data_IF_052948924920
#
_entry.id   IF_052948924920
#
_cell.length_a   1.000
_cell.length_b   1.000
_cell.length_c   1.000
_cell.angle_alpha   90.00
_cell.angle_beta   90.00
_cell.angle_gamma   90.00
#
_symmetry.space_group_name_H-M   'P 1'
#
loop_
_entity.id
_entity.type
_entity.pdbx_description
1 polymer ?
#
# COMPACT_ATOMS: atom_id res chain seq x y z
N UNK A 1 13.71 3.32 -6.47
CA UNK A 1 13.61 2.75 -4.81
C UNK A 1 14.85 3.06 -4.16
N UNK A 2 14.92 4.30 -3.43
CA UNK A 2 15.74 4.40 -2.39
C UNK A 2 16.02 3.78 -1.28
N UNK A 3 17.29 3.35 -1.09
CA UNK A 3 17.40 2.61 0.09
C UNK A 3 17.83 3.98 0.95
N UNK A 4 17.52 3.65 2.33
CA UNK A 4 17.30 4.84 3.23
C UNK A 4 18.45 4.07 4.96
N UNK A 5 19.00 5.07 5.16
CA UNK A 5 19.79 4.33 6.37
C UNK A 5 19.51 3.55 7.55
N UNK A 6 20.10 2.62 8.57
CA UNK A 6 19.35 2.37 10.04
C UNK A 6 19.08 4.16 10.63
N UNK A 7 20.02 4.49 10.16
CA UNK A 7 19.90 5.98 11.27
C UNK A 7 18.23 6.81 10.74
N UNK A 8 18.14 6.54 9.70
CA UNK A 8 17.33 7.76 8.92
C UNK A 8 16.09 6.71 9.91
N UNK A 9 15.54 5.52 9.70
CA UNK A 9 14.95 4.74 9.95
C UNK A 9 14.74 4.88 11.97
N UNK A 10 15.41 4.81 12.23
CA UNK A 10 15.67 5.26 14.00
C UNK A 10 15.06 5.69 14.44
N UNK A 11 15.34 7.43 13.54
CA UNK A 11 14.59 8.57 13.41
C UNK A 11 13.20 9.03 13.00
N UNK A 12 12.95 8.06 11.98
CA UNK A 12 11.63 8.49 11.27
C UNK A 12 10.68 7.29 11.58
N UNK A 13 10.99 5.96 12.37
CA UNK A 13 10.23 5.14 13.07
C UNK A 13 9.22 5.75 14.07
N UNK A 14 9.10 7.04 14.87
CA UNK A 14 8.35 6.76 16.20
C UNK A 14 7.26 7.78 14.64
N UNK A 15 7.46 8.90 13.97
CA UNK A 15 6.83 9.37 13.23
C UNK A 15 5.88 8.43 12.34
N UNK A 16 6.31 7.68 11.90
CA UNK A 16 5.87 6.42 11.16
C UNK A 16 4.55 5.85 11.75
N UNK A 17 5.10 5.35 12.79
CA UNK A 17 4.00 4.61 13.76
C UNK A 17 2.91 5.55 14.27
N UNK A 18 3.22 7.05 14.63
CA UNK A 18 2.21 7.87 15.22
C UNK A 18 1.04 7.95 13.71
N UNK A 19 1.92 8.21 12.19
CA UNK A 19 1.30 8.31 11.41
C UNK A 19 0.17 7.33 10.97
N UNK A 20 0.66 6.09 11.14
CA UNK A 20 -0.19 4.51 10.72
C UNK A 20 -1.45 4.60 11.94
N UNK A 21 -1.09 5.21 12.99
CA UNK A 21 -2.30 5.32 14.19
C UNK A 21 -3.39 5.98 13.63
N UNK A 22 -3.27 7.21 12.60
CA UNK A 22 -4.56 7.81 12.57
C UNK A 22 -5.17 7.64 11.15
N UNK A 23 -5.17 6.32 10.83
CA UNK A 23 -5.33 5.63 9.83
C UNK A 23 -7.25 5.01 10.03
N UNK A 24 -8.05 5.82 9.20
CA UNK A 24 -8.89 5.30 9.43
C UNK A 24 -9.51 3.34 8.56
N UNK A 25 -9.52 2.67 9.79
CA UNK A 25 -9.45 1.19 8.59
C UNK A 25 -10.83 0.88 8.44
N UNK A 26 -11.38 0.72 9.20
CA UNK A 26 -13.40 0.53 9.23
C UNK A 26 -13.89 0.96 8.31
N UNK A 27 -14.63 0.26 7.53
CA UNK A 27 -15.74 1.02 6.68
C UNK A 27 -16.60 -0.25 6.27
N UNK A 28 -17.32 -0.10 4.61
CA UNK A 28 -17.68 -1.31 4.29
C UNK A 28 -17.89 -1.27 2.67
N UNK A 29 -16.50 -0.74 2.40
CA UNK A 29 -16.53 -0.90 0.49
C UNK A 29 -15.29 -2.25 0.66
N UNK A 30 -15.90 -3.03 -0.10
CA UNK A 30 -14.84 -4.46 -0.72
C UNK A 30 -13.83 -3.75 -0.89
N UNK A 31 -12.79 -4.11 -0.21
CA UNK A 31 -11.73 -3.23 -0.90
C UNK A 31 -10.38 -4.56 -1.27
N UNK A 32 -10.20 -4.34 -2.40
CA UNK A 32 -8.91 -5.79 -3.48
C UNK A 32 -7.86 -5.61 -2.48
N UNK A 33 -7.60 -4.86 -1.81
CA UNK A 33 -5.90 -4.73 -0.58
C UNK A 33 -4.84 -5.52 -1.39
N UNK A 34 -4.66 -5.37 -2.95
CA UNK A 34 -3.82 -5.44 -3.82
C UNK A 34 -3.75 -5.01 -4.98
N UNK A 35 -4.05 -4.06 -5.02
CA UNK A 35 -4.61 -3.36 -6.42
C UNK A 35 -2.95 -2.93 -7.04
N UNK A 36 -2.32 -3.34 -8.11
CA UNK A 36 -0.88 -3.56 -8.32
C UNK A 36 -1.29 -4.01 -10.06
N UNK A 37 -0.32 -3.25 -11.10
CA UNK A 37 -0.82 -3.87 -12.33
C UNK A 37 -0.31 -5.02 -13.00
N UNK A 38 0.70 -6.23 -12.12
CA UNK A 38 0.47 -7.74 -12.57
C UNK A 38 -0.91 -8.14 -11.94
N UNK A 39 -2.21 -7.25 -11.22
CA UNK A 39 -3.34 -7.75 -10.48
C UNK A 39 -4.43 -7.09 -11.90
N UNK A 40 -4.11 -6.34 -12.96
CA UNK A 40 -4.84 -5.82 -13.49
C UNK A 40 -4.83 -6.23 -15.36
N UNK A 41 -6.06 -6.39 -15.04
CA UNK A 41 -5.90 -7.30 -17.13
C UNK A 41 -6.67 -6.39 -17.34
N UNK A 42 -6.92 -6.21 -18.82
CA UNK A 42 -7.58 -5.45 -19.95
C UNK A 42 -8.05 -6.23 -20.73
N UNK A 43 -9.39 -6.43 -20.62
CA UNK A 43 -10.65 -7.20 -21.26
C UNK A 43 -11.05 -6.42 -22.21
N UNK A 44 -11.00 -6.44 -23.85
CA UNK A 44 -12.07 -5.56 -24.37
C UNK A 44 -12.08 -3.77 -23.78
N UNK A 45 -13.43 -3.68 -23.62
CA UNK A 45 -13.39 -1.91 -23.00
C UNK A 45 -13.09 -1.99 -21.66
N UNK A 46 -12.99 -2.97 -20.68
CA UNK A 46 -13.31 -3.00 -19.45
C UNK A 46 -11.85 -3.44 -19.15
N UNK A 47 -11.24 -2.68 -17.36
CA UNK A 47 -10.66 -3.30 -16.23
C UNK A 47 -11.15 -3.92 -15.53
N UNK A 48 -10.50 -5.11 -15.38
CA UNK A 48 -10.91 -6.20 -13.85
C UNK A 48 -10.11 -6.40 -13.57
N UNK A 49 -9.96 -6.40 -12.24
CA UNK A 49 -8.91 -6.92 -11.07
C UNK A 49 -9.26 -8.10 -10.83
N UNK A 50 -7.94 -8.84 -10.77
CA UNK A 50 -7.57 -10.21 -10.60
C UNK A 50 -6.97 -10.41 -8.95
N UNK A 51 -6.60 -11.80 -8.88
CA UNK A 51 -5.94 -12.13 -7.43
C UNK A 51 -6.72 -11.27 -5.71
N UNK A 52 -7.94 -11.95 -5.76
CA UNK A 52 -8.67 -11.31 -4.72
C UNK A 52 -7.97 -11.77 -3.09
N UNK A 53 -7.01 -12.77 -3.07
CA UNK A 53 -6.70 -13.61 -1.90
C UNK A 53 -6.71 -12.49 -0.71
N UNK A 54 -6.38 -11.31 -0.72
CA UNK A 54 -6.66 -10.51 -0.14
C UNK A 54 -7.76 -9.44 0.40
N UNK A 55 -8.67 -9.50 -0.38
CA UNK A 55 -10.12 -8.79 -0.63
C UNK A 55 -10.75 -9.28 0.74
N UNK A 56 -10.52 -7.74 1.13
CA UNK A 56 -11.34 -7.45 2.43
C UNK A 56 -12.80 -6.31 2.86
N UNK A 57 -13.61 -6.59 3.90
CA UNK A 57 -14.25 -5.41 4.00
C UNK A 57 -13.61 -4.60 4.97
N UNK A 58 -13.47 -2.96 4.68
CA UNK A 58 -12.77 -2.12 5.02
C UNK A 58 -13.02 -0.64 4.20
N UNK A 59 -12.72 0.48 4.42
CA UNK A 59 -11.87 1.57 4.35
C UNK A 59 -11.80 1.69 2.57
N UNK A 60 -12.51 2.03 1.53
CA UNK A 60 -11.63 2.04 0.72
C UNK A 60 -10.73 2.68 0.05
N UNK A 61 -10.27 3.49 0.69
CA UNK A 61 -8.37 3.82 0.52
C UNK A 61 -7.70 3.20 1.03
N UNK A 62 -7.88 1.66 1.53
CA UNK A 62 -7.29 0.71 1.13
C UNK A 62 -6.59 0.76 -0.33
N UNK A 63 -7.28 0.19 -1.12
CA UNK A 63 -6.55 0.07 -3.04
C UNK A 63 -6.47 1.15 -3.00
N UNK A 64 -6.68 2.65 -3.22
CA UNK A 64 -5.71 3.61 -2.97
C UNK A 64 -4.24 3.68 -2.47
N UNK A 65 -4.54 3.12 -1.37
CA UNK A 65 -2.94 3.18 -0.41
C UNK A 65 -2.04 2.22 -1.72
N UNK A 66 -2.42 1.20 -2.24
CA UNK A 66 -1.96 0.54 -3.06
C UNK A 66 -1.36 1.27 -4.56
N UNK A 67 -1.66 1.85 -5.23
CA UNK A 67 -2.15 2.96 -6.21
C UNK A 67 -0.56 3.81 -6.19
N UNK A 68 -0.51 4.58 -4.63
CA UNK A 68 0.25 5.40 -4.57
C UNK A 68 1.94 4.66 -4.16
N UNK A 69 1.97 3.81 -4.39
CA UNK A 69 3.41 2.78 -4.29
C UNK A 69 3.46 2.47 -6.00
N UNK A 70 2.51 1.67 -6.21
CA UNK A 70 3.01 0.92 -7.87
C UNK A 70 3.31 1.98 -8.85
N UNK A 71 2.17 3.09 -9.05
CA UNK A 71 2.09 3.92 -9.90
C UNK A 71 3.42 4.85 -10.47
N UNK A 72 4.16 5.47 -9.50
CA UNK A 72 4.78 6.72 -9.65
C UNK A 72 5.93 5.43 -9.86
N UNK A 73 6.13 4.03 -9.79
CA UNK A 73 7.33 3.27 -10.33
C UNK A 73 7.22 3.01 -11.66
N UNK A 74 5.84 2.89 -12.29
CA UNK A 74 5.30 2.65 -13.76
C UNK A 74 5.43 3.90 -14.29
N UNK A 75 6.14 4.94 -14.13
CA UNK A 75 5.95 6.06 -14.38
C UNK A 75 4.76 7.07 -14.44
N UNK A 76 3.76 6.62 -13.57
CA UNK A 76 2.70 7.51 -13.27
C UNK A 76 3.34 8.74 -12.68
N UNK A 77 1.80 9.56 -11.95
CA UNK A 77 1.96 10.83 -11.34
C UNK A 77 2.61 10.44 -9.93
N UNK A 78 3.48 11.44 -9.21
CA UNK A 78 3.99 11.83 -8.45
C UNK A 78 2.44 11.14 -6.62
N UNK A 79 2.65 10.54 -6.10
CA UNK A 79 2.03 9.99 -4.59
C UNK A 79 0.88 10.78 -4.23
N UNK A 80 1.53 12.12 -4.02
CA UNK A 80 0.50 13.60 -3.59
C UNK A 80 -0.44 14.17 -4.58
N UNK A 81 -0.27 14.14 -5.72
CA UNK A 81 -1.20 14.11 -6.59
C UNK A 81 -2.48 12.82 -6.88
N UNK A 82 -2.36 11.84 -6.48
CA UNK A 82 -3.58 10.22 -6.28
C UNK A 82 -3.95 10.77 -4.93
N UNK A 83 -3.13 10.98 -3.84
CA UNK A 83 -3.62 11.18 -1.82
C UNK A 83 -3.20 11.98 -1.72
N UNK A 84 -3.55 13.16 -1.81
CA UNK A 84 -2.92 14.48 -1.35
C UNK A 84 -2.39 14.33 0.49
N UNK A 85 -3.60 14.16 0.98
CA UNK A 85 -3.40 13.53 2.36
C UNK A 85 -3.52 12.15 2.77
N UNK A 86 -2.51 11.66 1.93
CA UNK A 86 -1.99 9.96 2.00
C UNK A 86 -0.61 9.62 2.59
N UNK A 87 -0.38 10.58 3.71
CA UNK A 87 0.51 10.18 4.25
C UNK A 87 0.83 8.91 5.06
N UNK A 88 -0.29 9.53 6.55
CA UNK A 88 -1.03 8.21 7.56
C UNK A 88 -1.59 6.90 6.63
N UNK A 89 -1.47 6.65 5.43
CA UNK A 89 -2.21 5.41 4.40
C UNK A 89 -0.96 4.63 4.00
N UNK A 90 0.26 5.91 3.63
CA UNK A 90 1.36 5.44 3.29
C UNK A 90 2.40 4.84 4.22
N UNK A 91 2.16 5.85 6.05
CA UNK A 91 2.58 5.25 7.23
C UNK A 91 1.97 3.90 7.27
N UNK A 92 0.96 3.13 7.50
CA UNK A 92 0.65 1.72 7.91
C UNK A 92 0.68 1.32 6.49
N UNK A 93 0.99 1.57 5.07
CA UNK A 93 1.14 0.44 4.22
C UNK A 93 2.70 0.09 3.77
N UNK A 94 3.63 1.07 4.54
CA UNK A 94 5.12 0.42 4.78
C UNK A 94 5.28 -0.36 5.81
N UNK A 95 4.11 -0.19 7.14
CA UNK A 95 4.01 -0.75 7.82
C UNK A 95 3.61 -2.71 7.75
N UNK A 96 2.78 -2.67 6.80
CA UNK A 96 1.76 -3.58 6.73
C UNK A 96 3.30 -4.68 5.49
N UNK A 97 4.41 -3.75 4.14
CA UNK A 97 4.66 -4.87 3.99
C UNK A 97 6.50 -4.75 4.65
N UNK A 98 6.53 -4.40 5.67
CA UNK A 98 7.59 -4.84 6.62
C UNK A 98 7.52 -5.70 7.22
N UNK A 99 5.92 -5.99 7.64
CA UNK A 99 5.34 -6.99 8.35
C UNK A 99 5.40 -8.13 7.62
N UNK A 100 5.19 -8.07 6.24
CA UNK A 100 5.28 -8.89 5.08
C UNK A 100 6.70 -9.92 5.25
N UNK A 101 7.64 -8.40 4.86
CA UNK A 101 9.08 -9.48 4.41
C UNK A 101 9.27 -9.47 5.32
N UNK A 102 9.13 -9.63 6.53
CA UNK A 102 9.48 -10.44 7.77
C UNK A 102 8.77 -11.76 7.68
N UNK A 103 7.68 -11.84 7.17
CA UNK A 103 7.16 -13.24 6.90
C UNK A 103 7.73 -14.50 6.07
N UNK A 104 7.81 -13.27 5.04
CA UNK A 104 8.45 -14.02 3.76
C UNK A 104 9.79 -15.23 3.97
N UNK A 105 10.78 -13.55 4.94
CA UNK A 105 11.95 -14.17 5.63
C UNK A 105 12.31 -15.16 6.57
N UNK A 106 10.98 -15.26 6.86
CA UNK A 106 10.93 -16.58 8.00
C UNK A 106 10.58 -17.38 7.83
N UNK A 107 9.77 -18.03 6.29
CA UNK A 107 9.26 -18.89 5.73
C UNK A 107 9.56 -20.01 5.21
N UNK A 108 8.94 -20.79 5.81
CA UNK A 108 10.37 -23.00 5.60
C UNK A 108 10.63 -22.32 3.81
N UNK A 109 11.56 -23.13 3.62
CA UNK A 109 12.43 -23.18 2.05
C UNK A 109 11.57 -24.13 1.53
#
# INVERSE_FOLDING_TARGET
MALRSDRWLEQALPILIAAEQQVELVGDALAHDDVRSDNLCFFDNRMVLVDWRQARRGNAQHDLSYVIYFVPLEGGPNPHKIMPEGGNWAAYRSGQFALRATQDTNAPA
#
